data_IF_507004572872
#
_entry.id   IF_507004572872
#
_cell.length_a   1.000
_cell.length_b   1.000
_cell.length_c   1.000
_cell.angle_alpha   90.00
_cell.angle_beta   90.00
_cell.angle_gamma   90.00
#
_symmetry.space_group_name_H-M   'P 1'
#
loop_
_entity.id
_entity.type
_entity.pdbx_description
1 polymer ?
#
# COMPACT_ATOMS: atom_id res chain seq x y z
N UNK A 1 11.09 19.69 -13.52
CA UNK A 1 10.15 18.94 -13.22
C UNK A 1 10.08 17.93 -12.74
N UNK A 2 9.46 17.57 -11.84
CA UNK A 2 9.62 16.13 -10.89
C UNK A 2 8.76 14.88 -11.54
N UNK A 3 9.23 13.80 -11.48
CA UNK A 3 8.47 12.71 -11.56
C UNK A 3 8.85 11.75 -10.32
N UNK A 4 7.91 11.17 -9.68
CA UNK A 4 7.74 10.01 -8.84
C UNK A 4 7.07 8.96 -9.47
N UNK A 5 7.86 7.51 -9.30
CA UNK A 5 7.08 6.43 -10.09
C UNK A 5 7.89 5.32 -9.03
N UNK A 6 6.40 4.85 -8.44
CA UNK A 6 6.62 3.63 -7.53
C UNK A 6 5.71 2.68 -8.67
N UNK A 7 6.59 1.41 -8.36
CA UNK A 7 6.17 0.15 -9.25
C UNK A 7 6.15 -0.84 -8.31
N UNK A 8 5.63 -2.19 -8.46
CA UNK A 8 5.39 -3.06 -8.08
C UNK A 8 6.33 -3.76 -8.91
N UNK A 9 7.01 -5.24 -8.83
CA UNK A 9 7.61 -5.85 -9.57
C UNK A 9 6.75 -6.84 -10.54
N UNK A 10 5.46 -6.51 -11.05
CA UNK A 10 4.86 -7.35 -12.14
C UNK A 10 4.85 -6.93 -13.09
N UNK A 11 5.80 -6.15 -13.56
CA UNK A 11 5.64 -5.66 -15.13
C UNK A 11 6.89 -5.54 -15.74
N UNK A 12 7.39 -6.17 -16.83
CA UNK A 12 8.03 -5.51 -18.23
C UNK A 12 7.14 -4.22 -18.62
N UNK A 13 6.00 -4.15 -18.51
CA UNK A 13 5.00 -2.72 -18.94
C UNK A 13 5.11 -1.94 -17.84
N UNK A 14 5.86 -1.68 -16.83
CA UNK A 14 6.27 -0.62 -16.20
C UNK A 14 7.49 -0.17 -16.28
N UNK A 15 8.55 -0.77 -16.43
CA UNK A 15 10.01 -0.64 -17.24
C UNK A 15 9.87 0.13 -18.74
N UNK A 16 8.76 -0.52 -19.27
CA UNK A 16 8.82 -0.06 -20.69
C UNK A 16 7.82 1.62 -20.74
N UNK A 17 6.87 1.83 -20.00
CA UNK A 17 6.25 3.16 -19.57
C UNK A 17 7.12 3.85 -18.75
N UNK A 18 8.07 3.68 -18.07
CA UNK A 18 8.78 4.15 -17.36
C UNK A 18 10.09 5.14 -18.54
N UNK A 19 10.32 4.14 -19.46
CA UNK A 19 10.89 4.39 -21.06
C UNK A 19 10.37 5.30 -21.69
N UNK A 20 9.35 5.07 -21.87
CA UNK A 20 7.92 6.09 -22.06
C UNK A 20 8.19 7.33 -21.95
N UNK A 21 8.23 8.03 -20.58
CA UNK A 21 7.90 9.06 -19.91
C UNK A 21 9.31 9.37 -20.17
N UNK A 22 10.64 8.68 -19.38
CA UNK A 22 11.30 9.21 -19.61
C UNK A 22 11.59 9.64 -21.09
N UNK A 23 11.46 9.17 -22.28
CA UNK A 23 11.26 10.00 -23.75
C UNK A 23 10.72 10.77 -23.73
N UNK A 24 9.44 11.22 -23.72
CA UNK A 24 8.34 12.02 -23.64
C UNK A 24 9.27 13.44 -23.00
N UNK A 25 9.61 13.11 -21.55
CA UNK A 25 10.69 14.47 -21.36
C UNK A 25 11.30 14.54 -21.97
N UNK A 26 12.50 13.68 -22.49
CA UNK A 26 13.30 14.21 -23.32
C UNK A 26 13.26 15.12 -24.48
N UNK A 27 12.00 14.48 -25.26
CA UNK A 27 11.46 15.08 -26.39
C UNK A 27 10.97 16.79 -26.25
N UNK A 28 10.56 16.88 -24.92
CA UNK A 28 10.03 18.08 -24.35
C UNK A 28 11.62 19.12 -23.94
N UNK A 29 12.77 18.33 -24.17
CA UNK A 29 14.36 19.04 -23.71
C UNK A 29 14.55 19.09 -22.28
N UNK A 30 13.53 18.53 -21.58
CA UNK A 30 13.49 19.10 -20.14
C UNK A 30 14.47 17.78 -19.49
N UNK A 31 14.80 16.79 -19.85
CA UNK A 31 15.39 15.44 -19.23
C UNK A 31 16.42 15.95 -17.95
N UNK A 32 17.58 16.29 -18.44
CA UNK A 32 18.63 16.93 -18.01
C UNK A 32 18.31 18.26 -16.95
N UNK A 33 17.20 18.55 -16.69
CA UNK A 33 16.70 19.49 -15.44
C UNK A 33 15.78 18.87 -14.94
N UNK A 34 15.59 17.37 -14.89
CA UNK A 34 14.42 16.82 -14.63
C UNK A 34 15.27 15.86 -13.17
N UNK A 35 14.45 15.05 -12.09
CA UNK A 35 15.02 14.23 -11.69
C UNK A 35 14.06 13.37 -11.35
N UNK A 36 14.50 12.33 -11.93
CA UNK A 36 13.29 10.77 -11.78
C UNK A 36 14.08 9.77 -10.45
N UNK A 37 13.11 9.76 -9.62
CA UNK A 37 13.53 8.55 -8.65
C UNK A 37 12.67 7.47 -8.78
N UNK A 38 13.10 5.82 -9.07
CA UNK A 38 12.24 5.48 -9.53
C UNK A 38 12.72 4.35 -8.16
N UNK A 39 11.46 3.84 -7.68
CA UNK A 39 11.67 2.75 -6.49
C UNK A 39 11.01 1.39 -7.12
N UNK A 40 11.39 0.63 -7.14
CA UNK A 40 10.93 -0.78 -7.34
C UNK A 40 10.34 -1.48 -6.47
N UNK A 41 9.04 -0.94 -6.18
CA UNK A 41 7.99 -1.46 -5.01
C UNK A 41 8.58 -0.81 -4.02
N UNK A 42 7.43 -0.78 -3.07
CA UNK A 42 7.77 0.07 -2.04
C UNK A 42 7.68 -0.48 -0.31
N UNK A 43 7.42 -1.83 -0.52
CA UNK A 43 7.00 -2.96 0.41
C UNK A 43 7.51 -4.26 0.40
N UNK A 44 8.39 -4.85 -0.10
CA UNK A 44 8.61 -6.07 -0.13
C UNK A 44 7.47 -6.49 -1.08
N UNK A 45 7.79 -8.07 -1.76
CA UNK A 45 6.48 -8.46 -2.60
C UNK A 45 5.06 -8.99 -1.61
N UNK A 46 3.83 -8.99 -2.03
CA UNK A 46 2.99 -9.53 -1.35
C UNK A 46 2.49 -10.74 -0.79
N UNK A 47 2.39 -10.92 -0.28
CA UNK A 47 2.28 -12.85 0.43
C UNK A 47 0.68 -12.86 1.11
N UNK A 48 -0.02 -11.65 0.87
CA UNK A 48 -1.33 -11.54 1.70
C UNK A 48 -2.67 -12.27 0.59
N UNK A 49 -2.22 -13.24 -0.57
CA UNK A 49 -3.19 -14.07 -1.32
C UNK A 49 -2.55 -15.53 -0.12
N UNK A 50 -2.39 -15.57 0.65
CA UNK A 50 -2.24 -16.80 1.14
C UNK A 50 -0.98 -17.73 1.30
N UNK A 51 -1.23 -18.95 1.26
CA UNK A 51 -0.10 -20.07 0.73
C UNK A 51 -0.57 -20.57 -0.37
N UNK A 52 -1.55 -20.22 -0.77
CA UNK A 52 -2.16 -20.84 -2.17
C UNK A 52 -2.04 -19.93 -3.41
N UNK A 53 -2.02 -18.34 -2.93
CA UNK A 53 -2.36 -17.60 -3.72
C UNK A 53 -3.74 -17.09 -4.08
N UNK A 54 -4.72 -16.20 -4.51
CA UNK A 54 -6.06 -15.93 -4.72
C UNK A 54 -6.36 -15.41 -6.12
N UNK A 55 -7.88 -15.86 -6.65
CA UNK A 55 -7.75 -15.47 -7.94
C UNK A 55 -8.79 -13.87 -7.81
N UNK A 56 -8.89 -13.69 -7.35
CA UNK A 56 -9.51 -12.08 -7.04
C UNK A 56 -9.63 -12.29 -5.00
N UNK A 57 -8.75 -10.95 -5.13
CA UNK A 57 -7.96 -10.86 -3.68
C UNK A 57 -9.90 -10.24 -2.52
N UNK A 58 -10.40 -9.88 -3.07
CA UNK A 58 -12.11 -9.37 -2.66
C UNK A 58 -12.72 -10.51 -2.01
N UNK A 59 -12.31 -11.86 -2.33
CA UNK A 59 -12.72 -13.07 -1.34
C UNK A 59 -12.22 -12.81 -0.71
N UNK A 60 -10.84 -12.83 0.23
CA UNK A 60 -10.11 -12.69 1.42
C UNK A 60 -10.57 -11.63 2.10
N UNK A 61 -11.20 -10.83 1.30
CA UNK A 61 -11.58 -9.29 2.28
C UNK A 61 -13.00 -9.46 2.55
N UNK A 62 -13.64 -10.80 1.80
CA UNK A 62 -14.97 -10.18 2.09
C UNK A 62 -14.91 -11.95 2.91
N UNK A 63 -14.05 -12.94 3.20
CA UNK A 63 -14.00 -13.93 4.15
C UNK A 63 -14.61 -15.64 3.09
N UNK A 64 -14.55 -15.35 2.36
CA UNK A 64 -14.74 -16.09 1.11
C UNK A 64 -13.53 -16.71 1.23
N UNK A 65 -13.58 -18.70 1.07
CA UNK A 65 -12.25 -19.20 0.60
C UNK A 65 -12.35 -19.45 -0.70
N UNK A 66 -11.06 -19.58 -1.31
CA UNK A 66 -10.87 -19.78 -2.23
C UNK A 66 -10.30 -20.89 -3.05
N UNK A 67 -10.63 -22.49 -2.96
CA UNK A 67 -10.17 -23.47 -3.30
C UNK A 67 -9.22 -23.38 -4.33
N UNK A 68 -8.10 -24.34 -4.60
CA UNK A 68 -7.00 -24.76 -5.64
C UNK A 68 -7.72 -24.77 -6.75
N UNK A 69 -8.70 -25.33 -7.00
CA UNK A 69 -9.37 -26.52 -7.67
C UNK A 69 -10.08 -25.35 -8.21
N UNK A 70 -11.15 -24.35 -7.56
CA UNK A 70 -11.41 -23.07 -7.80
C UNK A 70 -10.72 -22.66 -9.24
N UNK A 71 -9.88 -21.89 -8.21
CA UNK A 71 -8.51 -21.18 -8.96
C UNK A 71 -7.79 -21.59 -10.35
N UNK A 72 -7.95 -22.99 -10.62
CA UNK A 72 -7.60 -23.96 -11.14
C UNK A 72 -8.45 -23.56 -12.33
N UNK A 73 -9.60 -23.03 -12.76
CA UNK A 73 -10.85 -23.35 -13.31
C UNK A 73 -10.50 -21.90 -14.33
N UNK A 74 -9.78 -21.18 -13.95
CA UNK A 74 -9.45 -19.78 -13.88
C UNK A 74 -8.21 -19.66 -14.66
N UNK A 75 -7.53 -20.77 -14.82
CA UNK A 75 -6.05 -20.22 -14.58
C UNK A 75 -5.68 -19.44 -16.14
N UNK A 76 -6.73 -20.09 -16.86
CA UNK A 76 -6.29 -19.19 -18.32
C UNK A 76 -6.66 -17.75 -18.55
N UNK A 77 -7.30 -17.25 -17.66
CA UNK A 77 -7.78 -15.91 -16.92
C UNK A 77 -7.07 -14.94 -16.09
N UNK A 78 -5.98 -15.97 -15.48
CA UNK A 78 -5.05 -14.98 -14.60
C UNK A 78 -4.26 -14.13 -15.17
N UNK A 79 -4.38 -12.51 -15.03
CA UNK A 79 -3.67 -11.67 -15.49
C UNK A 79 -4.65 -10.56 -16.19
N UNK A 80 -5.76 -11.52 -16.41
CA UNK A 80 -6.68 -10.89 -17.72
C UNK A 80 -7.65 -9.78 -16.93
N UNK A 81 -8.76 -9.09 -17.80
CA UNK A 81 -9.45 -8.34 -17.40
C UNK A 81 -10.71 -8.74 -16.16
N UNK A 82 -10.94 -9.88 -16.17
CA UNK A 82 -11.95 -10.80 -15.34
C UNK A 82 -11.22 -11.25 -14.00
N UNK A 83 -9.90 -11.18 -13.78
CA UNK A 83 -9.35 -11.86 -12.71
C UNK A 83 -8.76 -10.87 -11.81
N UNK A 84 -8.45 -10.80 -10.62
CA UNK A 84 -7.70 -9.79 -9.59
C UNK A 84 -6.66 -10.46 -8.77
N UNK A 85 -5.83 -10.84 -8.91
CA UNK A 85 -5.18 -12.00 -8.75
C UNK A 85 -4.40 -11.31 -7.77
N UNK A 86 -3.69 -12.48 -6.36
CA UNK A 86 -3.03 -12.41 -5.68
C UNK A 86 -2.27 -13.30 -5.38
N UNK A 87 -0.47 -12.92 -5.17
CA UNK A 87 0.88 -13.97 -5.31
C UNK A 87 0.52 -14.62 -4.24
N UNK A 88 0.90 -16.16 -4.64
CA UNK A 88 0.82 -17.00 -3.37
C UNK A 88 2.11 -16.73 -2.60
N UNK A 89 1.88 -17.07 -1.57
CA UNK A 89 3.58 -16.72 -0.30
C UNK A 89 4.97 -17.38 -0.54
N UNK A 90 4.83 -18.46 -1.69
CA UNK A 90 6.08 -18.86 -2.16
C UNK A 90 6.93 -18.49 -2.67
N UNK A 91 5.40 -17.28 -3.70
CA UNK A 91 6.56 -16.92 -4.81
C UNK A 91 7.01 -15.38 -4.39
N UNK A 92 6.00 -14.78 -3.12
CA UNK A 92 6.21 -13.94 -2.35
C UNK A 92 7.92 -13.70 -2.31
N UNK A 93 7.62 -14.91 -1.35
CA UNK A 93 9.05 -14.98 -0.49
C UNK A 93 10.47 -15.33 -1.66
N UNK A 94 10.04 -16.22 -2.68
CA UNK A 94 11.22 -15.89 -3.72
C UNK A 94 11.91 -14.74 -4.31
N UNK A 95 10.22 -14.15 -4.48
CA UNK A 95 10.46 -12.56 -5.27
C UNK A 95 11.39 -11.49 -4.51
N UNK A 96 11.06 -11.54 -3.09
CA UNK A 96 12.12 -11.13 -1.96
C UNK A 96 13.49 -11.45 -1.81
N UNK A 97 13.39 -13.00 -2.37
CA UNK A 97 15.58 -12.95 -2.17
C UNK A 97 16.31 -12.39 -2.41
N UNK A 98 18.05 -11.90 -1.80
CA UNK A 98 17.77 -12.78 -0.40
C UNK A 98 17.76 -12.70 0.66
N UNK A 99 16.57 -11.86 0.85
CA UNK A 99 15.92 -10.90 1.72
C UNK A 99 14.60 -12.60 2.40
N UNK A 100 15.17 -12.25 3.97
CA UNK A 100 13.75 -13.11 4.61
C UNK A 100 12.67 -12.20 4.50
N UNK A 101 11.33 -12.94 4.72
CA UNK A 101 10.15 -12.41 4.18
C UNK A 101 9.59 -11.49 3.65
N UNK A 102 8.15 -10.82 3.74
CA UNK A 102 7.81 -9.90 2.37
C UNK A 102 7.37 -9.17 3.48
N UNK A 103 5.88 -8.07 2.51
CA UNK A 103 5.32 -7.47 2.83
C UNK A 103 4.76 -7.84 3.72
N UNK A 104 4.25 -6.43 4.99
CA UNK A 104 3.96 -6.62 6.33
C UNK A 104 4.65 -7.13 7.27
N UNK A 105 5.88 -8.46 6.56
CA UNK A 105 7.14 -8.13 8.16
C UNK A 105 7.98 -6.99 8.11
N UNK A 106 7.44 -5.86 8.47
CA UNK A 106 8.18 -4.52 8.57
C UNK A 106 9.60 -4.52 9.55
N UNK A 107 10.04 -5.87 10.04
CA UNK A 107 11.05 -6.09 10.49
C UNK A 107 12.01 -6.62 10.47
N UNK A 108 11.96 -6.87 8.92
CA UNK A 108 12.99 -7.87 8.03
C UNK A 108 12.70 -6.99 6.36
N UNK A 109 14.24 -7.43 6.25
CA UNK A 109 14.31 -6.29 4.54
C UNK A 109 13.57 -7.07 3.31
N UNK A 110 12.91 -8.08 3.64
CA UNK A 110 11.66 -8.71 1.97
C UNK A 110 10.71 -8.09 2.60
N UNK A 111 10.41 -7.28 3.66
CA UNK A 111 9.40 -6.05 4.01
C UNK A 111 10.26 -4.79 3.83
N UNK A 112 11.07 -4.37 3.73
CA UNK A 112 11.66 -3.17 3.99
C UNK A 112 12.29 -2.11 3.25
N UNK A 113 13.13 -3.57 2.06
CA UNK A 113 14.73 -2.95 1.39
C UNK A 113 14.24 -3.47 0.11
N UNK A 114 13.78 -2.00 -0.62
CA UNK A 114 14.04 -1.82 -1.90
C UNK A 114 14.41 -1.26 -2.95
N UNK A 115 15.19 -1.30 -3.79
CA UNK A 115 15.82 -0.88 -4.82
C UNK A 115 15.18 0.40 -5.45
N UNK A 116 16.02 1.04 -5.18
CA UNK A 116 15.85 2.65 -5.92
C UNK A 116 17.24 3.17 -6.86
N UNK A 117 16.70 3.83 -7.85
CA UNK A 117 17.05 4.18 -9.02
C UNK A 117 17.15 5.79 -8.77
N UNK A 118 18.05 6.76 -9.29
CA UNK A 118 17.86 8.61 -8.90
C UNK A 118 19.05 8.50 -10.41
N UNK A 119 17.72 9.30 -10.93
CA UNK A 119 18.26 9.93 -12.45
C UNK A 119 18.30 11.37 -12.53
N UNK A 120 19.66 12.34 -12.84
CA UNK A 120 19.06 14.14 -12.82
C UNK A 120 20.95 14.62 -13.38
N UNK A 121 20.77 14.18 -14.91
CA UNK A 121 21.96 14.67 -15.01
C UNK A 121 22.41 16.24 -15.10
N UNK A 122 21.60 17.49 -15.18
CA UNK A 122 21.87 18.50 -14.43
C UNK A 122 22.34 18.58 -12.88
N UNK A 123 22.32 17.58 -12.13
CA UNK A 123 22.41 17.34 -10.71
C UNK A 123 23.32 16.72 -10.13
N UNK A 124 24.00 16.13 -10.96
CA UNK A 124 25.53 15.05 -10.72
C UNK A 124 25.67 14.40 -11.83
N UNK A 125 27.09 14.48 -11.53
CA UNK A 125 28.06 13.79 -12.53
C UNK A 125 28.07 11.84 -12.60
N UNK A 126 27.90 11.34 -11.72
CA UNK A 126 27.68 10.20 -11.63
C UNK A 126 26.89 9.50 -12.13
N UNK A 127 27.46 8.17 -12.77
CA UNK A 127 26.85 7.40 -13.69
C UNK A 127 26.50 6.12 -13.27
N UNK A 128 25.70 4.89 -13.45
CA UNK A 128 26.07 3.61 -13.12
C UNK A 128 26.62 3.41 -11.41
N UNK A 129 26.61 4.56 -10.45
CA UNK A 129 27.29 4.14 -9.28
C UNK A 129 26.46 3.87 -8.38
N UNK A 130 26.73 2.66 -7.38
CA UNK A 130 25.76 2.15 -6.01
C UNK A 130 25.89 3.17 -5.13
N UNK A 131 25.27 3.56 -4.53
CA UNK A 131 25.02 4.35 -2.98
C UNK A 131 24.64 3.29 -1.71
N UNK A 132 25.48 2.90 -0.85
CA UNK A 132 25.26 1.93 0.57
C UNK A 132 24.81 2.87 1.55
N UNK A 133 24.65 4.17 1.67
CA UNK A 133 24.56 5.10 2.62
C UNK A 133 22.88 4.26 2.90
N UNK A 134 22.68 4.19 4.19
CA UNK A 134 21.54 4.15 5.15
C UNK A 134 20.27 4.59 4.44
N UNK A 135 19.38 4.58 3.87
CA UNK A 135 18.06 5.71 3.07
C UNK A 135 16.85 5.17 3.71
N UNK A 136 15.98 5.65 3.65
CA UNK A 136 14.53 5.56 3.61
C UNK A 136 13.87 6.15 2.94
N UNK A 137 12.27 6.19 3.26
CA UNK A 137 11.33 6.19 2.08
C UNK A 137 10.95 8.11 2.13
N UNK A 138 11.40 8.47 3.81
CA UNK A 138 11.00 9.75 4.18
C UNK A 138 12.17 10.22 3.45
N UNK A 139 12.66 10.06 3.08
CA UNK A 139 14.10 11.05 2.75
C UNK A 139 14.16 11.76 1.31
N UNK A 140 12.97 10.99 0.61
CA UNK A 140 12.40 11.58 -0.66
C UNK A 140 11.87 13.01 -0.72
N UNK A 141 11.13 13.28 -0.18
CA UNK A 141 10.54 14.75 0.56
C UNK A 141 11.75 15.50 0.60
N UNK A 142 12.90 15.65 1.71
CA UNK A 142 13.55 16.67 1.94
C UNK A 142 14.57 16.63 0.58
N UNK A 143 14.75 15.08 -0.08
CA UNK A 143 15.73 15.25 -0.96
C UNK A 143 15.40 16.12 -2.40
N UNK A 144 13.54 15.99 -2.85
CA UNK A 144 13.02 16.76 -3.39
C UNK A 144 12.95 18.34 -3.57
N UNK A 145 12.78 18.64 -1.73
CA UNK A 145 12.99 20.15 -1.35
C UNK A 145 14.26 20.94 -2.21
N UNK A 146 15.20 19.56 -1.39
CA UNK A 146 16.75 19.95 -2.00
C UNK A 146 16.73 20.42 -3.20
N UNK A 147 16.79 19.75 -4.30
CA UNK A 147 17.30 19.70 -5.62
C UNK A 147 16.68 20.32 -6.48
N UNK A 148 15.04 20.83 -5.74
CA UNK A 148 14.90 21.97 -6.15
C UNK A 148 14.73 23.47 -5.39
N UNK A 149 15.76 23.76 -4.39
CA UNK A 149 16.19 24.54 -4.23
C UNK A 149 15.04 25.42 -2.83
N UNK A 150 14.17 24.20 -2.28
CA UNK A 150 12.89 24.91 -1.86
C UNK A 150 12.92 24.76 -0.12
N UNK A 151 12.11 25.57 0.40
CA UNK A 151 12.27 25.11 2.19
C UNK A 151 11.57 24.10 2.46
N UNK A 152 11.25 23.32 3.56
CA UNK A 152 10.57 22.96 4.16
C UNK A 152 9.10 23.99 4.18
N UNK A 153 8.00 23.81 4.33
CA UNK A 153 7.26 24.22 4.60
C UNK A 153 6.22 24.41 5.59
N UNK A 154 6.73 25.57 6.67
CA UNK A 154 6.25 25.30 8.41
C UNK A 154 4.96 25.35 8.39
N UNK A 155 3.96 25.68 7.31
CA UNK A 155 2.48 25.60 7.02
C UNK A 155 2.11 25.59 5.91
N UNK A 156 1.20 24.55 5.60
CA UNK A 156 -0.04 24.37 4.63
C UNK A 156 -1.24 25.00 4.89
N UNK A 157 -1.80 26.18 4.06
CA UNK A 157 -3.17 26.30 3.98
C UNK A 157 -3.15 26.93 5.74
N UNK A 158 -2.72 27.79 6.21
CA UNK A 158 -3.07 27.89 7.73
C UNK A 158 -2.78 26.84 8.88
N UNK A 159 -2.46 25.97 7.95
CA UNK A 159 -2.22 24.69 9.57
C UNK A 159 -0.46 24.31 9.61
N UNK A 160 -0.34 24.36 10.42
CA UNK A 160 1.24 24.10 11.20
C UNK A 160 1.38 22.57 10.72
N UNK A 161 2.75 22.74 10.21
CA UNK A 161 3.61 21.48 9.76
C UNK A 161 4.28 20.69 10.85
N UNK A 162 4.47 19.57 11.09
CA UNK A 162 5.22 18.68 11.87
C UNK A 162 6.53 18.75 10.84
N UNK A 163 8.00 18.79 11.31
CA UNK A 163 9.10 18.65 10.87
C UNK A 163 9.41 17.59 10.05
N UNK A 164 9.76 17.49 8.63
CA UNK A 164 10.19 16.22 8.06
C UNK A 164 11.31 15.58 8.53
N UNK A 165 11.49 14.37 8.91
CA UNK A 165 11.85 13.72 9.89
C UNK A 165 13.06 12.71 9.34
N UNK A 166 12.89 12.76 7.22
CA UNK A 166 13.77 12.59 6.71
C UNK A 166 15.14 13.30 6.50
N UNK A 167 15.85 12.37 5.93
CA UNK A 167 17.81 13.23 5.52
C UNK A 167 17.30 13.06 3.66
N UNK A 168 17.85 14.46 3.45
CA UNK A 168 18.05 14.37 1.99
C UNK A 168 18.74 13.58 1.61
N UNK A 169 19.01 13.13 0.38
CA UNK A 169 19.98 12.81 -0.01
C UNK A 169 21.19 13.31 -1.23
N UNK A 170 20.51 13.95 -1.54
CA UNK A 170 21.43 14.83 -2.16
C UNK A 170 23.35 14.81 -2.03
N UNK A 171 23.59 15.25 -0.69
CA UNK A 171 24.59 15.33 -0.29
C UNK A 171 25.85 13.91 -0.71
N UNK A 172 24.63 12.71 -1.01
CA UNK A 172 25.95 11.27 -1.76
C UNK A 172 25.46 11.77 -2.66
N UNK A 173 25.07 12.45 -3.54
CA UNK A 173 24.69 11.86 -5.20
C UNK A 173 26.30 11.93 -6.09
N UNK A 174 26.84 13.13 -5.70
CA UNK A 174 28.27 13.05 -5.73
C UNK A 174 29.32 11.88 -5.04
N UNK A 175 29.31 11.86 -3.71
CA UNK A 175 29.65 11.55 -3.28
C UNK A 175 29.71 9.95 -2.79
N UNK A 176 30.41 8.76 -3.55
CA UNK A 176 29.45 7.53 -2.71
C UNK A 176 30.18 6.91 -1.10
N UNK A 177 31.39 7.84 -1.23
CA UNK A 177 31.64 8.00 0.27
C UNK A 177 31.40 8.39 1.25
N UNK A 178 30.61 9.84 1.33
CA UNK A 178 29.94 10.55 2.22
C UNK A 178 29.07 9.41 3.50
N UNK A 179 29.59 9.73 4.51
CA UNK A 179 28.64 9.21 5.83
C UNK A 179 27.45 9.52 5.87
N UNK A 180 26.54 8.21 5.74
CA UNK A 180 25.17 8.57 6.41
C UNK A 180 24.22 9.50 7.34
N UNK A 181 23.66 10.26 6.55
CA UNK A 181 23.23 11.02 7.30
C UNK A 181 21.55 10.62 8.19
N UNK A 182 20.92 9.73 7.74
CA UNK A 182 19.95 9.15 8.15
C UNK A 182 20.59 7.90 9.13
N UNK A 183 20.53 7.80 10.03
CA UNK A 183 21.30 7.16 11.01
C UNK A 183 20.33 5.82 11.90
N UNK A 184 19.45 6.28 11.97
CA UNK A 184 18.65 5.45 13.00
C UNK A 184 17.10 5.71 12.46
N UNK A 185 16.10 4.56 12.02
CA UNK A 185 14.82 3.98 11.37
C UNK A 185 14.40 3.37 12.52
N UNK A 186 13.23 3.67 13.07
CA UNK A 186 12.06 2.39 13.42
C UNK A 186 11.30 1.49 12.75
N UNK A 187 10.89 0.75 12.67
CA UNK A 187 9.72 -0.06 11.85
C UNK A 187 8.63 -0.66 13.08
N UNK A 188 7.47 -0.61 11.96
CA UNK A 188 6.50 -1.45 12.82
C UNK A 188 5.36 -1.76 11.79
N UNK A 189 4.90 -2.85 12.15
CA UNK A 189 3.63 -3.22 11.44
C UNK A 189 3.00 -4.71 11.89
N UNK A 190 1.84 -4.58 11.99
CA UNK A 190 0.91 -5.67 13.07
C UNK A 190 1.98 -6.59 14.56
N UNK A 191 2.72 -5.74 15.52
CA UNK A 191 3.88 -6.16 16.27
C UNK A 191 5.16 -6.64 15.81
N UNK A 192 5.28 -6.81 14.20
CA UNK A 192 6.70 -7.17 13.21
C UNK A 192 7.33 -5.82 13.30
N UNK A 193 8.42 -5.32 14.57
CA UNK A 193 9.32 -4.44 14.48
C UNK A 193 10.86 -4.87 14.72
N UNK A 194 11.41 -3.09 14.34
CA UNK A 194 12.78 -3.46 14.09
C UNK A 194 13.10 -1.63 14.67
N UNK A 195 14.25 -1.69 15.06
CA UNK A 195 14.98 -0.70 15.00
C UNK A 195 16.28 -0.55 14.10
N UNK A 196 16.75 0.00 13.50
CA UNK A 196 17.79 0.37 12.63
C UNK A 196 18.60 1.51 13.02
N UNK A 197 20.23 1.55 13.94
CA UNK A 197 21.03 2.08 14.18
C UNK A 197 22.51 2.28 13.85
N UNK A 198 23.21 2.71 13.08
CA UNK A 198 24.92 2.89 12.50
C UNK A 198 24.63 1.71 12.31
N UNK A 199 24.47 0.89 11.54
CA UNK A 199 24.88 -0.50 10.83
C UNK A 199 24.33 -1.45 11.81
N UNK A 200 23.35 -1.16 12.86
CA UNK A 200 22.97 -2.25 13.43
C UNK A 200 21.42 -2.59 13.54
N UNK A 201 20.64 -3.51 13.26
CA UNK A 201 19.24 -3.96 13.34
C UNK A 201 19.13 -4.97 14.26
N UNK A 202 18.26 -3.89 15.20
CA UNK A 202 17.35 -5.34 16.26
C UNK A 202 15.78 -5.35 15.82
N UNK A 203 15.34 -6.61 15.39
CA UNK A 203 14.32 -7.01 14.91
C UNK A 203 13.65 -8.09 16.03
N UNK A 204 12.23 -7.94 15.47
CA UNK A 204 11.12 -8.94 15.97
C UNK A 204 10.51 -9.51 14.69
N UNK A 205 9.92 -10.97 14.61
CA UNK A 205 9.02 -11.40 13.83
C UNK A 205 7.83 -11.52 14.34
N UNK A 206 6.35 -11.09 14.53
CA UNK A 206 5.84 -11.24 15.17
C UNK A 206 4.36 -12.33 14.89
N UNK A 207 3.98 -11.75 13.40
CA UNK A 207 3.36 -11.82 13.11
C UNK A 207 3.32 -12.20 11.31
N UNK A 208 2.89 -13.08 10.78
CA UNK A 208 3.20 -13.48 8.88
C UNK A 208 2.05 -12.71 8.72
N UNK A 209 1.91 -12.33 7.03
CA UNK A 209 0.89 -12.18 6.38
C UNK A 209 -0.29 -13.32 6.20
N UNK A 210 0.12 -14.49 5.47
CA UNK A 210 -0.65 -15.66 5.29
C UNK A 210 -1.27 -16.48 6.89
N UNK A 211 -0.58 -15.90 8.28
CA UNK A 211 -1.22 -16.40 9.58
C UNK A 211 -2.56 -15.47 9.90
N UNK A 212 -3.42 -16.37 10.13
CA UNK A 212 -4.47 -15.80 11.28
C UNK A 212 -3.99 -14.95 12.43
N UNK A 213 -3.45 -15.76 12.76
CA UNK A 213 -2.89 -15.54 14.82
C UNK A 213 -0.98 -15.23 14.82
N UNK A 214 -0.77 -14.18 15.03
CA UNK A 214 0.57 -13.75 15.45
C UNK A 214 1.41 -15.43 16.25
N UNK A 215 2.77 -14.94 15.92
CA UNK A 215 3.86 -16.79 16.45
C UNK A 215 3.96 -16.78 18.11
N UNK A 216 3.53 -15.34 18.53
CA UNK A 216 3.76 -15.29 20.11
C UNK A 216 2.63 -14.27 20.90
N UNK A 217 2.98 -14.05 22.01
CA UNK A 217 2.26 -12.62 22.71
C UNK A 217 3.33 -11.63 22.22
N UNK A 218 2.72 -10.36 22.07
CA UNK A 218 3.67 -9.38 21.47
C UNK A 218 4.74 -9.30 22.93
N UNK A 219 4.53 -9.33 24.22
CA UNK A 219 5.32 -9.73 25.49
C UNK A 219 6.73 -10.34 25.45
N UNK A 220 5.92 -11.89 24.53
CA UNK A 220 7.11 -13.10 24.61
C UNK A 220 7.82 -13.23 23.66
N UNK A 221 7.73 -12.08 22.66
CA UNK A 221 8.26 -11.94 21.47
C UNK A 221 10.05 -11.93 21.96
N UNK A 222 10.44 -12.73 21.29
CA UNK A 222 12.19 -12.86 21.22
C UNK A 222 12.92 -12.04 19.91
N UNK A 223 13.72 -10.82 20.86
CA UNK A 223 14.53 -10.13 19.75
C UNK A 223 16.00 -10.75 18.88
N UNK A 224 16.07 -10.53 17.83
CA UNK A 224 17.05 -10.75 17.36
C UNK A 224 18.40 -9.81 17.12
N UNK A 225 19.11 -10.07 16.82
CA UNK A 225 20.21 -8.65 16.02
C UNK A 225 21.29 -9.13 15.20
N UNK A 226 21.65 -7.80 14.32
CA UNK A 226 22.26 -7.86 12.76
C UNK A 226 23.30 -6.94 12.92
N UNK A 227 24.54 -7.27 12.24
CA UNK A 227 25.74 -6.26 11.94
C UNK A 227 25.66 -5.91 10.46
N UNK A 228 24.76 -5.04 9.94
CA UNK A 228 24.06 -4.83 8.59
C UNK A 228 25.45 -4.31 7.59
N UNK A 229 26.39 -4.19 8.11
CA UNK A 229 27.47 -3.95 7.60
C UNK A 229 28.22 -4.77 6.99
N UNK A 230 28.34 -6.22 7.86
CA UNK A 230 28.46 -7.50 7.15
C UNK A 230 27.64 -8.44 6.84
N UNK A 231 26.45 -7.91 7.15
CA UNK A 231 25.26 -9.07 7.05
C UNK A 231 24.59 -8.29 6.54
N UNK A 232 24.53 -8.63 4.65
CA UNK A 232 23.06 -7.91 3.71
C UNK A 232 21.86 -8.28 3.88
N UNK A 233 21.98 -9.49 4.05
CA UNK A 233 20.13 -10.20 4.09
C UNK A 233 19.56 -10.37 5.51
N UNK A 234 20.12 -10.20 6.52
CA UNK A 234 20.31 -10.69 8.13
C UNK A 234 19.83 -11.85 8.41
N UNK A 235 21.17 -12.94 7.58
CA UNK A 235 21.23 -14.16 8.09
C UNK A 235 21.65 -14.60 9.72
N UNK A 236 22.55 -13.96 10.16
CA UNK A 236 23.70 -14.27 11.37
C UNK A 236 22.72 -13.55 11.93
N UNK A 237 21.76 -14.24 13.08
CA UNK A 237 21.84 -13.35 14.36
C UNK A 237 22.87 -13.37 15.03
N UNK A 238 23.40 -12.72 15.87
CA UNK A 238 24.91 -12.09 16.45
C UNK A 238 23.89 -11.55 18.25
N UNK A 239 22.49 -12.25 18.32
CA UNK A 239 22.24 -11.25 19.86
C UNK A 239 22.70 -11.95 20.92
N UNK A 240 22.87 -13.57 21.34
CA UNK A 240 23.75 -13.95 22.01
C UNK A 240 24.83 -13.01 22.13
N UNK A 241 25.97 -13.28 21.59
CA UNK A 241 26.86 -13.28 21.39
C UNK A 241 27.09 -11.07 21.71
N UNK A 242 26.27 -10.55 21.55
CA UNK A 242 25.77 -9.20 22.32
C UNK A 242 25.19 -8.72 22.39
N UNK A 243 24.60 -8.75 24.23
CA UNK A 243 23.52 -8.87 24.91
C UNK A 243 23.08 -7.21 24.92
N UNK A 244 24.38 -6.64 25.34
CA UNK A 244 24.06 -5.37 25.64
C UNK A 244 24.13 -4.38 24.54
N UNK A 245 24.28 -4.57 23.33
CA UNK A 245 23.79 -4.31 21.95
C UNK A 245 22.55 -4.03 21.65
N UNK A 246 21.97 -5.92 22.03
CA UNK A 246 20.52 -5.53 21.78
C UNK A 246 19.87 -4.98 22.79
N UNK A 247 20.26 -4.93 24.13
CA UNK A 247 19.01 -4.19 25.19
C UNK A 247 19.92 -2.34 24.43
N UNK A 248 20.66 -2.32 24.22
CA UNK A 248 20.67 -0.58 23.87
C UNK A 248 19.64 -0.27 22.66
N UNK A 249 19.27 -1.08 21.77
CA UNK A 249 18.86 -1.14 20.30
C UNK A 249 17.05 -1.49 21.00
N UNK A 250 16.80 -2.21 22.05
CA UNK A 250 15.53 -2.48 22.39
C UNK A 250 15.03 -0.84 22.82
N UNK A 251 16.23 -0.71 24.07
CA UNK A 251 15.38 0.35 24.71
C UNK A 251 15.68 1.63 23.65
N UNK A 252 16.21 1.92 22.59
CA UNK A 252 16.38 2.68 21.70
C UNK A 252 14.75 3.12 20.72
N UNK A 253 14.52 1.16 20.70
CA UNK A 253 12.94 1.31 19.91
C UNK A 253 12.25 2.30 20.73
N UNK A 254 12.23 1.27 21.79
CA UNK A 254 11.02 2.14 22.75
C UNK A 254 10.94 3.71 23.07
N UNK A 255 12.13 4.27 22.70
CA UNK A 255 12.43 5.72 22.98
C UNK A 255 11.68 6.68 21.25
N UNK A 256 11.85 5.52 20.35
CA UNK A 256 11.79 6.07 18.78
C UNK A 256 9.62 5.61 19.03
N UNK A 257 9.34 4.09 19.40
CA UNK A 257 7.79 4.20 19.57
C UNK A 257 7.41 5.37 20.30
N UNK A 258 7.86 5.73 21.13
CA UNK A 258 6.99 6.38 22.29
C UNK A 258 6.64 7.76 21.25
N UNK A 259 8.28 8.49 21.40
CA UNK A 259 8.26 9.88 20.19
C UNK A 259 7.13 9.67 18.93
N UNK A 260 7.27 8.69 18.18
CA UNK A 260 6.32 8.62 17.05
C UNK A 260 4.68 8.02 17.24
N UNK A 261 4.20 7.71 18.19
CA UNK A 261 2.99 7.37 19.27
C UNK A 261 2.70 5.74 18.48
N UNK A 262 3.94 5.35 18.19
CA UNK A 262 3.25 3.63 18.02
C UNK A 262 3.04 2.84 19.04
N UNK A 263 3.04 3.13 20.18
CA UNK A 263 2.22 2.22 21.28
C UNK A 263 0.71 3.52 21.64
N UNK A 264 0.33 2.49 22.17
CA UNK A 264 0.28 0.78 22.32
C UNK A 264 0.25 0.17 20.88
N UNK A 265 0.77 -0.96 20.26
CA UNK A 265 0.98 -1.72 19.51
C UNK A 265 -0.24 -2.34 19.48
N UNK A 266 -0.38 -2.66 17.83
CA UNK A 266 -1.30 -3.14 17.59
C UNK A 266 -1.19 -4.27 16.93
N UNK A 267 -1.73 -5.65 17.06
CA UNK A 267 -1.19 -6.71 15.89
C UNK A 267 -2.28 -7.12 15.21
N UNK A 268 -3.53 -6.42 15.79
CA UNK A 268 -5.20 -6.98 15.03
C UNK A 268 -4.88 -7.10 13.59
N UNK A 269 -5.34 -7.88 12.56
CA UNK A 269 -5.64 -7.76 11.36
C UNK A 269 -6.96 -7.26 11.31
N UNK A 270 -7.79 -7.91 10.28
CA UNK A 270 -9.16 -7.66 9.77
C UNK A 270 -10.22 -7.08 10.65
N UNK A 271 -9.52 -7.26 12.08
CA UNK A 271 -10.70 -6.38 13.16
C UNK A 271 -10.47 -5.09 12.95
N UNK A 272 -9.39 -4.21 12.68
CA UNK A 272 -9.00 -3.09 12.08
C UNK A 272 -9.87 -2.07 11.38
N UNK A 273 -10.54 -3.34 10.34
CA UNK A 273 -11.94 -2.67 9.24
C UNK A 273 -13.10 -2.70 10.12
N UNK A 274 -13.48 -3.29 11.32
CA UNK A 274 -14.38 -2.92 11.98
C UNK A 274 -14.38 -1.78 12.98
N UNK A 275 -15.30 -0.50 12.65
CA UNK A 275 -15.08 0.34 13.86
C UNK A 275 -15.10 0.42 15.32
N UNK A 276 -16.07 -0.68 15.75
CA UNK A 276 -16.43 -1.08 17.11
C UNK A 276 -15.30 -1.78 17.77
N UNK A 277 -14.70 -2.92 16.78
CA UNK A 277 -13.36 -3.71 17.23
C UNK A 277 -12.43 -3.41 17.66
N UNK A 278 -12.20 -2.15 16.31
CA UNK A 278 -10.68 -1.32 16.51
C UNK A 278 -10.96 0.16 17.74
N UNK A 279 -12.12 0.33 18.51
CA UNK A 279 -11.96 1.36 19.23
C UNK A 279 -12.25 2.78 18.39
N UNK A 280 -12.79 2.93 17.29
CA UNK A 280 -13.29 3.95 16.33
C UNK A 280 -14.48 4.36 16.43
N UNK A 281 -14.99 5.91 16.03
CA UNK A 281 -15.97 6.22 16.28
C UNK A 281 -16.74 5.66 15.05
N UNK A 282 -17.84 4.68 14.91
CA UNK A 282 -19.03 4.68 13.68
C UNK A 282 -19.40 5.91 13.45
N UNK A 283 -19.13 6.37 12.01
CA UNK A 283 -19.63 7.90 11.32
C UNK A 283 -21.00 7.17 11.29
N UNK A 284 -21.65 6.46 11.00
CA UNK A 284 -22.89 6.04 10.78
C UNK A 284 -23.69 5.33 11.80
N UNK A 285 -23.39 5.45 12.96
CA UNK A 285 -23.91 4.65 14.12
C UNK A 285 -25.56 5.87 13.98
N UNK A 286 -26.56 4.73 14.91
CA UNK A 286 -27.71 5.64 14.42
C UNK A 286 -28.42 5.44 13.54
N UNK A 287 -27.47 6.32 12.17
CA UNK A 287 -28.49 5.91 10.84
C UNK A 287 -28.69 4.84 10.24
N UNK A 288 -30.25 5.42 9.66
CA UNK A 288 -30.78 4.71 9.09
C UNK A 288 -31.43 4.93 7.75
N UNK A 289 -31.06 5.80 7.21
CA UNK A 289 -30.87 6.70 5.91
C UNK A 289 -30.07 7.25 5.52
N UNK A 290 -29.60 7.54 4.42
CA UNK A 290 -28.56 8.78 3.96
C UNK A 290 -29.06 9.23 2.36
N UNK A 291 -28.89 10.03 2.38
CA UNK A 291 -28.93 11.53 1.47
C UNK A 291 -27.78 11.77 0.32
N UNK A 292 -27.56 11.05 -0.91
CA UNK A 292 -26.54 11.43 -1.87
C UNK A 292 -27.17 12.91 -3.05
N UNK A 293 -26.03 12.90 -3.44
CA UNK A 293 -26.42 13.80 -4.52
C UNK A 293 -25.84 13.57 -5.85
N UNK A 294 -26.28 13.95 -6.65
CA UNK A 294 -25.27 13.87 -8.20
C UNK A 294 -24.24 14.69 -7.77
N UNK A 295 -22.92 14.08 -8.77
CA UNK A 295 -21.51 13.81 -8.60
C UNK A 295 -20.95 13.66 -7.21
N UNK A 296 -21.47 12.87 -6.21
CA UNK A 296 -20.93 12.63 -5.37
C UNK A 296 -20.01 11.30 -5.76
N UNK A 297 -18.54 10.84 -5.56
CA UNK A 297 -17.88 9.94 -5.78
C UNK A 297 -16.77 9.84 -4.32
N UNK A 298 -16.37 8.50 -5.13
CA UNK A 298 -14.82 8.27 -3.85
C UNK A 298 -15.45 8.33 -2.28
N UNK A 299 -16.39 7.73 -2.13
CA UNK A 299 -16.76 7.59 -1.02
C UNK A 299 -16.20 6.70 -0.14
N UNK A 300 -15.22 6.77 1.13
CA UNK A 300 -15.08 5.51 1.87
C UNK A 300 -16.50 4.50 2.40
N UNK A 301 -15.94 3.38 2.47
CA UNK A 301 -17.43 2.51 3.48
C UNK A 301 -17.89 2.69 4.40
N UNK A 302 -16.76 3.45 5.18
CA UNK A 302 -17.38 3.97 6.50
C UNK A 302 -17.88 5.07 6.51
N UNK A 303 -18.39 5.43 5.61
CA UNK A 303 -19.65 6.72 5.58
C UNK A 303 -20.70 6.52 4.54
N UNK A 304 -20.72 5.18 4.29
CA UNK A 304 -21.75 4.35 3.65
C UNK A 304 -22.48 3.77 4.89
N UNK A 305 -24.21 3.53 4.50
CA UNK A 305 -24.78 2.48 4.91
C UNK A 305 -24.25 1.15 5.11
N UNK A 306 -23.83 0.35 6.05
CA UNK A 306 -24.13 -1.13 5.92
C UNK A 306 -25.20 -1.55 5.59
N UNK A 307 -24.97 -2.02 4.27
CA UNK A 307 -26.19 -2.77 3.72
C UNK A 307 -26.11 -4.30 3.27
N UNK A 308 -25.25 -4.73 3.97
CA UNK A 308 -24.27 -6.06 3.10
C UNK A 308 -25.84 -6.92 4.06
N UNK A 309 -26.08 -7.97 3.11
CA UNK A 309 -27.00 -9.10 3.68
C UNK A 309 -28.02 -8.14 4.64
N UNK A 310 -28.86 -7.35 3.98
CA UNK A 310 -29.79 -6.40 4.62
C UNK A 310 -30.70 -6.33 3.28
N UNK A 311 -32.16 -6.06 3.80
CA UNK A 311 -33.43 -5.31 2.85
C UNK A 311 -32.89 -3.84 2.58
N UNK A 312 -33.02 -3.26 1.42
CA UNK A 312 -32.71 -1.31 1.62
C UNK A 312 -33.77 -1.33 0.12
N UNK A 313 -34.12 0.15 0.56
CA UNK A 313 -34.99 0.97 -0.99
C UNK A 313 -34.09 1.91 -0.80
N UNK A 314 -33.68 1.79 -2.37
CA UNK A 314 -33.59 3.18 -2.73
C UNK A 314 -34.21 4.00 -3.55
N UNK A 315 -34.56 4.90 -3.34
CA UNK A 315 -35.54 6.26 -4.04
C UNK A 315 -34.27 7.06 -4.48
N UNK A 316 -34.43 7.37 -6.04
CA UNK A 316 -34.07 8.11 -6.32
C UNK A 316 -34.90 9.55 -7.39
N UNK A 317 -34.52 10.56 -7.09
CA UNK A 317 -35.16 11.61 -8.20
C UNK A 317 -34.70 11.80 -9.64
N UNK A 318 -34.78 11.58 -10.60
CA UNK A 318 -34.19 11.69 -11.75
C UNK A 318 -35.15 12.33 -12.40
N UNK A 319 -34.31 13.19 -13.44
CA UNK A 319 -34.76 13.69 -14.49
C UNK A 319 -34.58 12.90 -16.11
N UNK A 320 -35.31 12.69 -16.92
CA UNK A 320 -35.13 12.24 -18.05
C UNK A 320 -34.77 12.78 -19.17
N UNK A 321 -34.23 13.32 -19.96
CA UNK A 321 -34.19 13.73 -21.27
C UNK A 321 -35.41 13.18 -22.46
N UNK A 322 -36.27 13.87 -23.05
CA UNK A 322 -36.81 13.62 -23.97
C UNK A 322 -36.32 12.71 -24.96
N UNK A 323 -34.80 12.27 -24.97
CA UNK A 323 -34.93 11.49 -26.01
C UNK A 323 -34.22 9.81 -24.98
N UNK A 324 -34.75 10.01 -23.69
CA UNK A 324 -34.14 8.66 -23.38
C UNK A 324 -33.27 8.81 -22.23
N UNK A 325 -32.90 8.66 -21.02
CA UNK A 325 -31.53 8.38 -20.43
C UNK A 325 -31.21 6.77 -20.31
N UNK A 326 -29.58 6.87 -20.19
CA UNK A 326 -28.38 6.29 -20.17
C UNK A 326 -27.47 6.62 -19.23
N UNK A 327 -26.97 5.55 -18.32
CA UNK A 327 -26.19 5.45 -17.39
C UNK A 327 -26.68 5.29 -15.94
N UNK A 328 -25.19 5.41 -15.31
CA UNK A 328 -25.63 4.87 -13.42
C UNK A 328 -25.99 5.92 -12.64
N UNK A 329 -27.46 5.65 -11.83
CA UNK A 329 -27.89 6.27 -10.90
C UNK A 329 -26.52 6.48 -9.54
N UNK A 330 -26.76 5.22 -9.09
CA UNK A 330 -25.88 4.60 -7.66
C UNK A 330 -25.72 3.75 -7.80
N UNK A 331 -23.87 3.45 -7.37
CA UNK A 331 -23.74 2.67 -7.51
C UNK A 331 -22.45 2.35 -6.48
N UNK A 332 -22.13 1.05 -5.80
CA UNK A 332 -20.94 1.17 -4.76
C UNK A 332 -20.31 -0.62 -5.20
N UNK A 333 -18.74 -0.39 -5.09
CA UNK A 333 -18.28 -1.09 -5.63
C UNK A 333 -17.66 -1.03 -6.74
N UNK A 334 -17.64 -2.07 -6.93
CA UNK A 334 -16.65 -2.16 -8.90
C UNK A 334 -16.71 -3.54 -9.54
N UNK A 335 -15.87 -3.81 -10.76
CA UNK A 335 -15.91 -5.04 -11.26
C UNK A 335 -15.69 -6.30 -10.41
N UNK A 336 -15.20 -6.17 -9.05
CA UNK A 336 -14.97 -7.61 -8.60
C UNK A 336 -15.74 -7.77 -7.10
N UNK A 337 -17.03 -6.96 -6.90
CA UNK A 337 -18.06 -6.65 -5.93
C UNK A 337 -18.18 -5.78 -6.20
N UNK A 338 -19.98 -5.64 -5.35
CA UNK A 338 -20.70 -4.70 -5.34
C UNK A 338 -22.51 -4.58 -6.27
N UNK A 339 -22.94 -3.60 -6.32
CA UNK A 339 -24.24 -3.37 -6.69
C UNK A 339 -24.32 -1.64 -7.87
N UNK A 340 -25.01 -1.75 -8.65
CA UNK A 340 -25.12 -0.63 -9.38
C UNK A 340 -26.67 -0.70 -9.63
N UNK A 341 -27.54 0.49 -9.62
CA UNK A 341 -28.68 0.96 -10.20
C UNK A 341 -28.40 1.90 -11.71
N UNK A 342 -28.99 1.61 -12.42
CA UNK A 342 -28.41 2.33 -13.70
C UNK A 342 -29.98 2.03 -14.83
N UNK A 343 -29.67 3.36 -15.65
CA UNK A 343 -30.72 2.84 -16.89
C UNK A 343 -29.92 2.02 -17.94
N UNK A 344 -30.45 1.23 -18.45
CA UNK A 344 -29.74 0.49 -19.61
C UNK A 344 -31.29 0.33 -20.38
N UNK A 345 -31.40 0.88 -21.75
CA UNK A 345 -32.52 0.89 -23.22
C UNK A 345 -33.32 1.85 -22.24
N UNK A 346 -32.92 2.97 -21.39
CA UNK A 346 -33.82 3.43 -20.44
C UNK A 346 -34.88 2.97 -19.45
N UNK A 347 -34.63 1.84 -19.51
CA UNK A 347 -34.96 0.77 -18.25
C UNK A 347 -34.24 0.90 -16.64
N UNK A 348 -35.00 1.34 -15.90
CA UNK A 348 -34.23 0.80 -14.35
C UNK A 348 -33.70 -0.35 -14.27
N UNK A 349 -32.27 -0.55 -13.85
CA UNK A 349 -31.67 -1.95 -13.99
C UNK A 349 -30.87 -2.03 -12.78
N UNK A 350 -31.29 -2.69 -11.77
CA UNK A 350 -30.26 -3.11 -10.69
C UNK A 350 -29.52 -4.61 -10.86
N UNK A 351 -28.04 -4.89 -10.77
CA UNK A 351 -27.76 -5.05 -10.94
C UNK A 351 -26.25 -5.66 -9.27
N UNK A 352 -26.32 -6.68 -8.84
CA UNK A 352 -25.16 -7.50 -7.74
C UNK A 352 -24.72 -8.23 -8.35
N UNK A 353 -23.11 -7.88 -7.99
CA UNK A 353 -22.03 -8.34 -8.28
C UNK A 353 -21.64 -9.34 -7.44
N UNK A 354 -21.47 -10.63 -6.47
CA UNK A 354 -21.28 -10.80 -5.56
C UNK A 354 -19.49 -11.39 -5.74
N UNK A 355 -18.58 -10.59 -5.54
CA UNK A 355 -17.37 -11.30 -5.72
C UNK A 355 -16.60 -11.13 -7.17
N UNK A 356 -17.31 -11.33 -8.38
CA UNK A 356 -17.64 -11.43 -9.51
C UNK A 356 -17.74 -13.25 -9.90
N UNK A 357 -17.73 -13.95 -9.02
CA UNK A 357 -18.27 -15.10 -9.42
C UNK A 357 -19.59 -15.41 -9.71
N UNK A 358 -20.82 -14.28 -9.31
CA UNK A 358 -22.12 -14.37 -9.52
C UNK A 358 -22.41 -13.18 -10.05
N UNK A 359 -23.19 -12.89 -10.76
CA UNK A 359 -23.89 -11.62 -11.13
C UNK A 359 -25.26 -12.00 -11.55
N UNK A 360 -26.03 -10.90 -10.81
CA UNK A 360 -27.74 -11.08 -10.76
C UNK A 360 -28.12 -9.48 -11.25
N UNK A 361 -29.22 -9.75 -11.95
CA UNK A 361 -29.86 -8.36 -12.12
C UNK A 361 -31.04 -8.51 -12.55
N UNK A 362 -32.09 -7.06 -11.90
CA UNK A 362 -33.30 -7.05 -12.25
C UNK A 362 -33.78 -6.28 -13.12
N UNK A 363 -34.67 -6.12 -14.21
CA UNK A 363 -34.49 -4.80 -14.87
C UNK A 363 -36.20 -4.55 -15.05
N UNK A 364 -36.19 -2.90 -15.29
CA UNK A 364 -38.23 -2.84 -14.99
C UNK A 364 -38.81 -3.27 -16.73
N UNK A 365 -39.99 -3.91 -16.47
CA UNK A 365 -40.30 -4.31 -17.73
C UNK A 365 -40.18 -2.88 -18.24
N UNK A 366 -40.66 -1.64 -18.24
CA UNK A 366 -40.51 -0.24 -18.89
C UNK A 366 -39.68 0.44 -19.21
N UNK A 367 -39.37 1.73 -20.01
CA UNK A 367 -38.82 2.79 -19.84
C UNK A 367 -39.37 3.47 -18.89
N UNK A 368 -38.87 4.66 -18.15
CA UNK A 368 -38.82 5.74 -17.42
C UNK A 368 -39.72 6.61 -18.83
N UNK A 369 -40.65 7.11 -18.61
CA UNK A 369 -40.78 8.44 -19.28
C UNK A 369 -39.94 9.64 -18.97
N UNK A 370 -40.12 10.46 -20.17
CA UNK A 370 -39.46 11.73 -20.22
C UNK A 370 -39.97 12.84 -19.11
N UNK A 371 -39.26 13.28 -18.23
CA UNK A 371 -39.41 14.14 -17.49
C UNK A 371 -39.23 13.67 -15.85
N UNK A 372 -39.96 14.29 -14.69
CA UNK A 372 -39.34 14.26 -13.54
C UNK A 372 -39.69 13.22 -13.07
#
# INVERSE_FOLDING_TARGET
MLFFVAGSMKDRYHTLEIGRLGGAVREMGELDNTVFIYIVGDNGTSAEGGMNGLFNEYTYFNGVAESVADMLAYVDEWGGPTTYPHMAAGWAVAGDTPFAWTKQVASDFGGTRNGMVVHWPKGFAAKGQVRTQFSHVIDIAPTVLEAASLPQPSSVNGTVQAPIQGASLVYSFNDAKAPARHTTQYFEMFGNRAIYHDGWMARVVHKLPWAAQPITKLADDTWALYDTRSDFSLANDVAAANPDKLKERQALFLKEAIANRVLPMDDRGIERVNAALAGRPDLMAGRTSLTLHSGMKDMSENVFLNIKNKSVTIVADVEVPAGGGEGVILAQGGRFGGWSLYLKDGKPTYSYNYLGMQRSSVTAQDPLPAGK
#
